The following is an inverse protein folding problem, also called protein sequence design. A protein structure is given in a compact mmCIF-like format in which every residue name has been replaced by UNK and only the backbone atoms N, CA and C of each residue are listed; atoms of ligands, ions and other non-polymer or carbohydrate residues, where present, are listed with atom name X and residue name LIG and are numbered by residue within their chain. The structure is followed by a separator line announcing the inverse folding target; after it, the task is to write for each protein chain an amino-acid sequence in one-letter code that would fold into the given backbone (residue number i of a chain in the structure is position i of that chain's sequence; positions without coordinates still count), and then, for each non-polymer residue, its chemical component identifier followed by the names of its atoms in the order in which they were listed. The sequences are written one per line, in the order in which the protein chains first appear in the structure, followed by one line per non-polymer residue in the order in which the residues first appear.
data_IF_449429401259
#
_entry.id   IF_449429401259
#
_cell.length_a   1.000
_cell.length_b   1.000
_cell.length_c   1.000
_cell.angle_alpha   90.00
_cell.angle_beta   90.00
_cell.angle_gamma   90.00
#
_symmetry.space_group_name_H-M   'P 1'
#
loop_
_entity.id
_entity.type
_entity.pdbx_description
1 polymer ?
#
# COMPACT_ATOMS: atom_id res chain seq x y z
N UNK A 1 7.76 -16.15 -29.83
CA UNK A 1 8.38 -17.37 -28.61
C UNK A 1 8.73 -17.15 -27.47
N UNK A 2 7.28 -17.32 -26.89
CA UNK A 2 7.12 -16.93 -25.15
C UNK A 2 8.01 -17.48 -24.62
N UNK A 3 8.79 -16.97 -23.33
CA UNK A 3 9.13 -17.31 -22.40
C UNK A 3 8.58 -17.02 -21.39
N UNK A 4 8.07 -18.64 -20.65
CA UNK A 4 8.18 -18.46 -19.22
C UNK A 4 9.28 -18.27 -18.84
N UNK A 5 9.02 -17.56 -17.05
CA UNK A 5 10.10 -17.20 -16.05
C UNK A 5 9.52 -18.20 -14.74
N UNK A 6 9.92 -19.29 -14.68
CA UNK A 6 9.95 -20.22 -13.53
C UNK A 6 11.75 -20.08 -13.30
N UNK A 7 11.93 -19.28 -12.71
CA UNK A 7 13.23 -19.29 -12.00
C UNK A 7 13.23 -19.07 -10.60
N UNK A 8 13.56 -19.64 -9.95
CA UNK A 8 13.22 -20.39 -8.51
C UNK A 8 14.78 -19.40 -7.96
N UNK A 9 13.96 -18.38 -7.18
CA UNK A 9 15.12 -17.55 -6.15
C UNK A 9 15.29 -18.16 -4.73
N UNK A 10 15.53 -19.52 -4.31
CA UNK A 10 15.15 -19.64 -2.65
C UNK A 10 16.19 -18.79 -2.09
N UNK A 11 15.86 -17.31 -1.54
CA UNK A 11 15.97 -16.62 -0.63
C UNK A 11 15.01 -17.03 0.58
N UNK A 12 14.98 -16.38 1.79
CA UNK A 12 14.21 -16.56 2.64
C UNK A 12 13.17 -15.51 2.20
N UNK A 13 11.96 -16.69 2.19
CA UNK A 13 10.41 -16.14 1.38
C UNK A 13 10.50 -14.83 2.20
N UNK A 14 10.32 -13.07 1.27
CA UNK A 14 9.89 -12.56 1.91
C UNK A 14 8.57 -12.20 1.99
N UNK A 15 8.06 -12.27 3.19
CA UNK A 15 6.56 -12.40 4.15
C UNK A 15 6.21 -10.85 3.14
N UNK A 16 5.38 -10.73 2.36
CA UNK A 16 4.52 -9.90 1.75
C UNK A 16 3.81 -9.31 2.94
N UNK A 17 4.24 -8.03 3.04
CA UNK A 17 3.24 -7.43 4.25
C UNK A 17 1.68 -7.46 3.86
N UNK A 18 0.83 -7.46 5.18
CA UNK A 18 -0.37 -7.17 4.90
C UNK A 18 -1.26 -5.96 4.51
N UNK A 19 -1.81 -5.94 3.30
CA UNK A 19 -2.54 -4.70 3.55
C UNK A 19 -4.11 -5.06 3.46
N UNK A 20 -4.79 -3.29 3.88
CA UNK A 20 -6.36 -3.63 4.26
C UNK A 20 -6.66 -2.29 3.61
N UNK A 21 -8.26 -2.44 3.21
CA UNK A 21 -9.08 -1.06 2.88
C UNK A 21 -10.53 -1.51 3.55
N UNK A 22 -11.00 -0.57 3.90
CA UNK A 22 -12.63 -0.73 4.44
C UNK A 22 -13.31 -1.08 3.26
N UNK A 23 -14.59 -1.31 3.61
CA UNK A 23 -15.45 -1.89 2.52
C UNK A 23 -16.63 -0.57 2.81
N UNK A 24 -17.40 -0.54 0.77
CA UNK A 24 -18.04 0.25 0.70
C UNK A 24 -19.24 -0.38 1.37
N UNK A 25 -20.73 0.62 1.26
CA UNK A 25 -22.44 -0.07 1.57
C UNK A 25 -22.70 -1.35 1.38
N UNK A 26 -22.10 -1.63 -0.05
CA UNK A 26 -22.58 -3.14 -1.05
C UNK A 26 -21.05 -3.92 0.10
N UNK A 27 -20.50 -3.41 0.32
CA UNK A 27 -19.12 -4.60 0.95
C UNK A 27 -18.18 -4.75 0.53
N UNK A 28 -17.76 -4.08 -0.56
CA UNK A 28 -16.91 -4.10 -1.73
C UNK A 28 -16.01 -3.69 -0.72
N UNK A 29 -14.50 -4.18 -0.74
CA UNK A 29 -13.53 -3.56 -0.45
C UNK A 29 -12.91 -2.12 -1.55
N UNK A 30 -12.45 -0.96 -0.76
CA UNK A 30 -12.59 0.06 -1.35
C UNK A 30 -11.24 0.14 -2.28
N UNK A 31 -10.25 -0.86 -2.32
CA UNK A 31 -9.17 -0.61 -3.34
C UNK A 31 -9.33 -1.64 -4.36
N UNK A 32 -10.62 -2.34 -4.27
CA UNK A 32 -10.55 -2.57 -6.11
C UNK A 32 -11.11 -1.50 -6.72
N UNK A 33 -11.39 -0.10 -6.27
CA UNK A 33 -11.64 0.95 -6.82
C UNK A 33 -10.89 2.17 -7.00
N UNK A 34 -9.96 2.28 -5.85
CA UNK A 34 -9.14 2.80 -5.45
C UNK A 34 -7.48 2.41 -5.39
N UNK A 35 -7.36 2.48 -7.05
CA UNK A 35 -5.74 1.71 -7.01
C UNK A 35 -5.07 2.88 -7.70
N UNK A 36 -3.65 3.56 -7.36
CA UNK A 36 -2.91 3.93 -7.61
C UNK A 36 -2.35 3.78 -8.83
N UNK A 37 -1.75 2.43 -9.05
CA UNK A 37 -0.91 1.77 -10.23
C UNK A 37 -1.54 1.08 -10.44
N UNK A 38 -2.85 1.57 -11.49
CA UNK A 38 -3.46 -0.10 -11.45
C UNK A 38 -2.47 -0.78 -12.72
N UNK A 39 -2.43 -2.29 -13.17
CA UNK A 39 -1.88 -2.66 -14.38
C UNK A 39 -3.00 -3.34 -14.86
N UNK A 40 -4.52 -2.71 -14.88
CA UNK A 40 -5.35 -3.47 -16.03
C UNK A 40 -6.47 -4.76 -15.24
N UNK A 41 -6.01 -4.89 -13.89
CA UNK A 41 -6.39 -6.17 -13.28
C UNK A 41 -7.79 -6.56 -13.56
N UNK A 42 -8.17 -7.25 -13.41
CA UNK A 42 -9.50 -8.05 -13.76
C UNK A 42 -10.30 -8.47 -12.78
N UNK A 43 -9.30 -9.23 -11.79
CA UNK A 43 -9.88 -10.24 -11.13
C UNK A 43 -9.16 -9.65 -9.74
N UNK A 44 -9.51 -10.51 -8.43
CA UNK A 44 -9.01 -9.97 -7.36
C UNK A 44 -9.89 -10.84 -6.19
N UNK A 45 -8.82 -10.82 -5.02
CA UNK A 45 -9.57 -11.84 -3.82
C UNK A 45 -9.03 -11.22 -2.51
N UNK A 46 -9.78 -11.39 -1.73
CA UNK A 46 -10.10 -10.68 -0.56
C UNK A 46 -10.08 -11.00 0.50
N UNK A 47 -9.89 -11.22 2.14
CA UNK A 47 -10.04 -11.72 3.22
C UNK A 47 -10.35 -10.45 4.38
N UNK A 48 -11.18 -11.23 4.81
CA UNK A 48 -12.01 -10.28 6.17
C UNK A 48 -10.56 -10.74 7.06
N UNK A 49 -10.01 -9.15 7.34
CA UNK A 49 -8.73 -9.15 8.65
C UNK A 49 -9.60 -9.15 9.76
N UNK A 50 -8.78 -9.82 10.75
CA UNK A 50 -8.59 -10.23 12.03
C UNK A 50 -7.73 -9.41 12.74
N UNK A 51 -8.03 -8.72 13.05
CA UNK A 51 -6.67 -7.85 14.42
C UNK A 51 -7.02 -7.81 15.69
N UNK A 52 -5.74 -8.61 16.39
CA UNK A 52 -5.97 -8.92 17.51
C UNK A 52 -5.84 -7.87 18.55
N UNK A 53 -6.69 -7.31 20.00
CA UNK A 53 -6.42 -6.79 20.49
C UNK A 53 -6.90 -4.97 19.75
N UNK A 54 -5.63 -3.99 20.18
CA UNK A 54 -6.06 -2.94 19.90
C UNK A 54 -4.09 -2.25 18.91
N UNK A 55 -4.71 -2.31 17.68
CA UNK A 55 -2.94 -2.02 16.92
C UNK A 55 -2.88 -1.00 17.19
N UNK A 56 -1.30 -0.27 17.37
CA UNK A 56 -0.53 1.04 17.37
C UNK A 56 -1.09 1.32 15.45
N UNK A 57 -1.69 2.49 15.25
CA UNK A 57 -2.07 2.38 13.89
C UNK A 57 -1.53 4.38 14.20
N UNK A 58 -0.25 4.27 13.07
CA UNK A 58 -0.37 5.38 12.70
C UNK A 58 -0.99 6.03 11.35
N UNK A 59 -2.16 7.18 11.69
CA UNK A 59 -2.85 7.53 10.67
C UNK A 59 -2.28 9.02 10.19
N UNK A 60 -2.28 8.54 8.48
CA UNK A 60 -2.21 9.96 8.08
C UNK A 60 -3.25 10.62 7.28
N UNK A 61 -3.91 11.58 7.37
CA UNK A 61 -4.71 12.37 7.11
C UNK A 61 -4.56 14.00 6.50
N UNK A 62 -3.42 14.07 6.52
CA UNK A 62 -2.62 15.30 5.42
C UNK A 62 -1.40 15.25 5.10
N UNK A 63 -1.00 16.22 4.77
CA UNK A 63 0.27 16.15 4.59
C UNK A 63 1.59 16.51 5.35
N UNK A 64 0.94 17.12 6.37
CA UNK A 64 1.99 17.37 7.54
C UNK A 64 1.71 16.26 8.56
N UNK A 65 0.94 15.59 8.58
CA UNK A 65 0.99 14.26 9.40
C UNK A 65 2.26 13.43 8.42
N UNK A 66 1.59 13.18 7.23
CA UNK A 66 2.87 12.56 6.49
C UNK A 66 4.68 12.97 6.81
N UNK A 67 4.73 14.54 6.90
CA UNK A 67 5.97 15.24 6.71
C UNK A 67 6.25 14.89 8.16
N UNK A 68 5.60 14.97 9.45
CA UNK A 68 5.80 14.43 10.85
C UNK A 68 6.24 13.32 10.85
N UNK A 69 5.73 12.12 10.31
CA UNK A 69 6.53 11.20 9.85
C UNK A 69 7.41 11.26 9.43
N UNK A 70 7.77 11.32 8.02
CA UNK A 70 9.26 11.78 7.37
C UNK A 70 10.31 12.06 8.30
N UNK A 71 9.95 13.32 8.84
CA UNK A 71 10.98 14.28 10.28
C UNK A 71 11.16 12.93 11.46
N UNK A 72 10.34 12.30 11.52
CA UNK A 72 10.41 11.41 13.17
C UNK A 72 11.34 10.01 12.49
N UNK A 73 11.30 9.52 11.66
CA UNK A 73 12.46 8.42 10.67
C UNK A 73 12.66 8.52 9.69
N UNK A 74 13.35 9.74 9.12
CA UNK A 74 13.82 9.85 8.13
C UNK A 74 14.72 8.75 7.44
N UNK A 75 14.38 7.83 6.39
CA UNK A 75 15.40 7.55 5.13
C UNK A 75 15.62 8.18 4.37
N UNK A 76 17.14 8.55 3.96
CA UNK A 76 16.75 8.96 2.56
C UNK A 76 17.02 8.39 1.43
N UNK A 77 16.18 8.53 0.43
CA UNK A 77 15.94 7.65 -0.77
C UNK A 77 16.82 9.14 -2.28
N UNK A 78 17.38 9.68 -1.77
CA UNK A 78 17.59 10.68 -2.82
C UNK A 78 18.81 10.36 -4.43
N UNK A 79 19.25 9.09 -4.05
CA UNK A 79 19.84 8.42 -5.20
C UNK A 79 19.21 7.26 -5.77
N UNK A 80 18.13 7.22 -5.21
CA UNK A 80 17.06 6.55 -5.94
C UNK A 80 15.89 6.86 -6.74
N UNK A 81 15.45 7.96 -6.18
CA UNK A 81 14.28 8.60 -6.30
C UNK A 81 14.24 10.28 -7.00
N UNK A 82 15.56 10.88 -7.29
CA UNK A 82 15.99 11.91 -7.63
C UNK A 82 15.25 12.44 -9.42
N UNK A 83 15.27 11.70 -9.76
CA UNK A 83 14.76 11.37 -11.42
C UNK A 83 13.45 11.50 -11.48
N UNK A 84 12.59 10.26 -10.84
CA UNK A 84 11.30 10.04 -11.30
C UNK A 84 10.62 11.05 -10.45
N UNK A 85 10.85 11.65 -9.04
CA UNK A 85 10.37 12.80 -8.77
C UNK A 85 10.62 13.99 -9.18
N UNK A 86 11.78 14.34 -9.44
CA UNK A 86 11.70 15.34 -10.65
C UNK A 86 10.66 15.82 -11.52
N UNK A 87 10.58 14.15 -12.06
CA UNK A 87 9.80 14.69 -13.27
C UNK A 87 8.11 14.68 -13.32
N UNK A 88 7.88 14.18 -11.94
CA UNK A 88 6.28 14.32 -11.43
C UNK A 88 6.50 15.58 -10.31
N UNK A 89 7.03 16.20 -9.95
CA UNK A 89 7.20 17.17 -9.32
C UNK A 89 7.35 18.58 -9.44
N UNK A 90 8.42 18.73 -10.53
CA UNK A 90 9.22 19.76 -11.01
C UNK A 90 10.66 20.17 -9.55
N UNK A 91 10.74 19.50 -8.64
CA UNK A 91 11.45 19.76 -7.15
C UNK A 91 12.77 18.76 -7.53
N UNK A 92 13.58 19.65 -7.46
CA UNK A 92 15.56 19.23 -7.16
C UNK A 92 15.87 19.57 -5.33
N UNK A 93 16.87 18.48 -5.12
CA UNK A 93 16.75 18.32 -3.58
C UNK A 93 16.97 16.99 -3.18
N UNK A 94 17.43 17.22 -1.78
CA UNK A 94 16.72 15.81 -0.91
C UNK A 94 15.60 14.91 -0.76
N UNK A 95 15.67 14.12 -0.82
CA UNK A 95 14.49 13.49 -0.10
C UNK A 95 14.41 12.18 0.06
N UNK A 96 13.33 11.93 1.14
CA UNK A 96 13.32 10.85 2.37
C UNK A 96 11.64 10.20 2.47
N UNK A 97 11.88 8.98 2.82
CA UNK A 97 10.43 8.80 3.29
C UNK A 97 10.53 8.46 4.62
N UNK A 98 9.45 7.50 4.81
CA UNK A 98 9.78 7.11 6.03
C UNK A 98 10.49 5.80 6.44
N UNK A 99 11.51 5.63 7.32
CA UNK A 99 12.51 4.14 7.54
C UNK A 99 11.05 3.12 8.26
N UNK A 100 10.63 2.67 7.33
CA UNK A 100 9.76 1.75 7.84
C UNK A 100 10.00 0.68 8.65
N UNK A 101 11.17 0.37 8.65
CA UNK A 101 11.48 -0.59 9.76
C UNK A 101 11.66 0.46 11.56
N UNK A 102 12.28 1.05 11.19
CA UNK A 102 11.66 2.62 12.20
C UNK A 102 10.20 2.43 12.73
N UNK A 103 9.77 3.06 11.90
CA UNK A 103 8.08 2.92 12.17
C UNK A 103 7.43 1.86 12.38
N UNK A 104 7.68 0.34 12.26
CA UNK A 104 7.42 -0.80 12.47
C UNK A 104 7.64 -1.50 14.10
N UNK A 105 8.94 -0.15 14.82
CA UNK A 105 9.34 -0.57 15.87
C UNK A 105 8.11 0.12 17.03
N UNK A 106 7.18 1.06 16.75
CA UNK A 106 6.21 1.95 17.51
C UNK A 106 4.81 1.65 16.71
N UNK A 107 4.28 1.52 15.46
CA UNK A 107 3.19 1.15 15.12
C UNK A 107 3.76 -0.43 14.12
N UNK A 108 1.91 -0.97 14.64
CA UNK A 108 1.78 -2.01 14.04
C UNK A 108 1.30 -1.90 12.73
N UNK A 109 0.68 -0.82 11.82
CA UNK A 109 0.45 -0.43 11.12
C UNK A 109 0.30 1.21 10.79
N UNK A 110 0.12 1.55 9.33
CA UNK A 110 -0.17 2.99 8.92
C UNK A 110 -1.15 3.16 8.09
N UNK A 111 -1.43 3.92 8.19
CA UNK A 111 -3.31 4.04 7.24
C UNK A 111 -3.26 5.18 6.04
N UNK A 112 -3.07 5.17 5.24
CA UNK A 112 -3.08 6.76 4.31
C UNK A 112 -4.82 6.80 4.20
N UNK A 113 -5.52 7.65 4.54
CA UNK A 113 -6.87 8.25 4.43
C UNK A 113 -7.08 8.69 3.33
N UNK A 114 -8.23 8.66 2.37
CA UNK A 114 -8.85 9.44 1.14
C UNK A 114 -8.21 10.86 1.33
N UNK A 115 -8.43 11.08 2.24
CA UNK A 115 -8.41 13.02 2.26
C UNK A 115 -7.15 12.90 2.28
N UNK A 116 -6.55 12.39 2.96
CA UNK A 116 -4.79 12.13 3.11
C UNK A 116 -4.22 12.61 1.41
N UNK A 117 -4.95 10.94 0.83
CA UNK A 117 -4.01 10.78 -0.03
C UNK A 117 -4.60 11.88 -1.22
N UNK A 118 -5.61 12.36 -1.38
CA UNK A 118 -6.70 13.30 -2.05
C UNK A 118 -5.62 15.32 -1.82
N UNK A 119 -5.54 14.96 -0.68
CA UNK A 119 -4.61 16.44 -0.06
C UNK A 119 -2.79 16.24 -1.14
N UNK A 120 -2.49 15.67 -0.51
CA UNK A 120 -0.99 14.92 -0.94
C UNK A 120 0.02 14.43 -1.80
N UNK A 121 -0.68 12.59 -2.09
CA UNK A 121 -0.30 12.20 -3.25
C UNK A 121 0.12 12.50 -4.15
N UNK A 122 1.47 12.02 -4.94
CA UNK A 122 2.18 12.71 -6.21
C UNK A 122 2.79 13.73 -6.25
N UNK A 123 2.31 15.04 -5.00
CA UNK A 123 2.87 16.12 -5.11
C UNK A 123 4.30 16.30 -3.72
N UNK A 124 5.06 17.27 -4.03
CA UNK A 124 6.21 17.33 -3.22
C UNK A 124 5.37 17.93 -2.04
N UNK A 125 6.31 17.71 -0.71
CA UNK A 125 6.05 17.27 0.53
C UNK A 125 6.80 17.87 1.28
N UNK A 126 6.78 19.28 1.63
CA UNK A 126 8.30 20.00 2.01
C UNK A 126 7.68 19.42 3.55
N UNK A 127 9.23 19.04 4.72
CA UNK A 127 9.36 18.44 5.58
C UNK A 127 9.91 19.15 6.47
N UNK A 128 10.18 20.53 6.64
CA UNK A 128 10.54 21.22 7.75
C UNK A 128 11.61 20.95 8.48
N UNK A 129 12.22 20.52 7.78
CA UNK A 129 13.78 20.13 8.78
C UNK A 129 15.04 20.90 8.17
N UNK A 130 14.67 21.43 6.71
CA UNK A 130 15.40 22.50 6.08
C UNK A 130 14.52 22.86 4.58
N UNK A 131 15.06 23.96 3.86
CA UNK A 131 14.40 24.18 2.85
C UNK A 131 14.86 23.47 1.56
N UNK A 132 15.56 22.51 1.59
CA UNK A 132 16.13 20.92 0.59
C UNK A 132 15.50 20.12 1.19
N UNK A 133 15.09 19.65 2.13
CA UNK A 133 14.41 18.36 2.18
C UNK A 133 12.78 18.19 1.81
N UNK A 134 12.46 17.27 1.22
CA UNK A 134 10.96 16.78 0.88
C UNK A 134 10.46 15.61 0.63
N UNK A 135 9.26 14.81 0.85
CA UNK A 135 8.82 13.76 0.48
C UNK A 135 8.02 13.99 -0.65
N UNK A 136 7.63 12.56 -1.07
CA UNK A 136 6.60 12.51 -1.79
C UNK A 136 5.05 10.90 -1.43
N UNK A 137 4.14 11.37 -1.06
CA UNK A 137 3.11 9.55 -1.35
C UNK A 137 3.22 9.15 -2.61
N UNK A 138 3.58 7.88 -2.83
CA UNK A 138 3.37 7.53 -4.58
C UNK A 138 3.60 5.52 -3.91
N UNK A 139 2.51 5.30 -4.66
CA UNK A 139 2.28 3.75 -4.86
C UNK A 139 1.64 3.48 -3.93
N UNK A 140 0.61 4.05 -3.29
CA UNK A 140 -0.02 3.74 -1.69
C UNK A 140 -1.34 4.02 -1.83
N UNK A 141 -2.83 3.05 -1.93
CA UNK A 141 -3.82 3.51 -2.48
C UNK A 141 -4.69 4.21 -1.15
N UNK A 142 -5.75 4.48 -1.68
CA UNK A 142 -6.62 5.78 -1.05
C UNK A 142 -7.66 4.72 0.43
N UNK A 143 -6.84 5.52 0.79
CA UNK A 143 -7.91 4.03 2.38
C UNK A 143 -7.18 3.42 2.73
N UNK A 144 -6.18 3.12 2.33
CA UNK A 144 -5.08 1.78 2.77
C UNK A 144 -4.92 1.62 4.28
N UNK A 145 -4.74 0.43 4.87
CA UNK A 145 -3.58 0.47 5.89
C UNK A 145 -2.54 -0.75 5.49
N UNK A 146 -1.66 -0.27 5.63
CA UNK A 146 -0.47 -1.53 5.30
C UNK A 146 0.18 -1.64 6.97
N UNK A 147 0.22 -3.55 7.30
CA UNK A 147 0.48 -3.70 8.55
C UNK A 147 2.00 -3.96 8.44
N UNK A 148 3.16 -3.56 9.23
CA UNK A 148 4.17 -2.94 9.49
C UNK A 148 4.71 -4.60 10.40
N UNK A 149 3.82 -5.27 10.80
CA UNK A 149 4.18 -6.26 11.53
C UNK A 149 2.82 -7.59 11.66
N UNK A 150 3.49 -9.02 12.27
CA UNK A 150 2.87 -10.00 11.57
C UNK A 150 1.38 -9.92 12.84
N UNK A 151 1.08 -9.35 12.85
CA UNK A 151 -0.64 -8.44 13.66
C UNK A 151 -1.36 -9.00 13.06
N UNK A 152 -1.97 -9.05 11.60
CA UNK A 152 -3.02 -9.34 11.42
C UNK A 152 -3.52 -10.31 11.31
N UNK A 153 -4.39 -11.41 11.67
CA UNK A 153 -4.52 -12.75 11.33
C UNK A 153 -5.59 -12.71 9.89
N UNK A 154 -5.43 -13.46 9.48
CA UNK A 154 -6.74 -13.44 8.12
C UNK A 154 -7.79 -14.75 8.49
N UNK A 155 -9.42 -13.78 8.00
CA UNK A 155 -10.07 -15.17 7.78
C UNK A 155 -9.90 -16.00 7.16
N UNK A 156 -10.81 -16.76 7.52
CA UNK A 156 -10.98 -18.46 6.55
C UNK A 156 -11.90 -18.31 5.31
N UNK A 157 -12.59 -17.36 5.25
CA UNK A 157 -13.20 -16.78 4.08
C UNK A 157 -12.61 -16.24 3.05
N UNK A 158 -12.84 -16.43 2.08
CA UNK A 158 -11.92 -15.96 0.17
C UNK A 158 -12.69 -15.67 -0.40
N UNK A 159 -13.02 -14.31 -0.46
CA UNK A 159 -14.22 -13.28 -1.45
C UNK A 159 -13.16 -13.21 -2.79
N UNK A 160 -13.95 -14.01 -3.77
CA UNK A 160 -13.49 -13.40 -5.30
C UNK A 160 -14.17 -12.47 -5.89
N UNK A 161 -13.88 -11.53 -6.93
CA UNK A 161 -14.20 -10.40 -7.48
C UNK A 161 -13.89 -10.29 -8.80
N UNK A 162 -14.50 -10.19 -9.67
CA UNK A 162 -14.14 -10.15 -10.97
C UNK A 162 -15.19 -8.64 -11.33
N UNK A 163 -14.40 -7.84 -12.11
CA UNK A 163 -14.60 -7.11 -13.11
C UNK A 163 -15.25 -7.06 -13.78
N UNK A 164 -16.57 -6.52 -14.08
CA UNK A 164 -17.78 -6.47 -14.83
C UNK A 164 -17.57 -5.21 -15.36
N UNK A 165 -18.28 -4.98 -16.77
CA UNK A 165 -17.84 -3.77 -17.71
C UNK A 165 -18.29 -2.12 -16.27
N UNK A 166 -17.64 -0.82 -17.10
CA UNK A 166 -17.29 0.14 -16.31
C UNK A 166 -17.00 0.12 -15.25
N UNK A 167 -15.95 -0.69 -14.49
CA UNK A 167 -15.75 -0.27 -13.19
C UNK A 167 -16.53 -0.78 -11.89
N UNK A 168 -17.45 -1.38 -12.26
CA UNK A 168 -18.12 -2.42 -11.64
C UNK A 168 -17.71 -3.82 -10.65
N UNK A 169 -17.55 -3.82 -9.78
CA UNK A 169 -17.13 -5.35 -9.58
C UNK A 169 -18.20 -6.28 -8.70
N UNK A 170 -17.97 -7.05 -9.22
CA UNK A 170 -18.70 -8.41 -8.55
C UNK A 170 -18.24 -9.44 -7.89
N UNK A 171 -18.50 -9.92 -6.72
CA UNK A 171 -18.56 -10.97 -6.13
C UNK A 171 -18.56 -12.08 -6.82
N UNK A 172 -18.37 -12.93 -6.90
CA UNK A 172 -18.18 -14.07 -7.51
C UNK A 172 -18.32 -15.52 -6.64
N UNK A 173 -19.14 -16.50 -6.76
CA UNK A 173 -18.96 -17.93 -5.91
C UNK A 173 -17.56 -18.02 -6.46
N UNK A 174 -16.60 -18.66 -5.36
CA UNK A 174 -15.84 -19.83 -5.84
C UNK A 174 -16.17 -21.13 -6.40
N UNK A 175 -15.54 -20.98 -8.08
CA UNK A 175 -15.83 -22.27 -8.66
C UNK A 175 -14.54 -23.28 -7.74
N UNK A 176 -14.57 -24.27 -7.72
CA UNK A 176 -13.83 -25.43 -6.74
C UNK A 176 -12.72 -25.63 -7.88
N UNK A 177 -12.52 -25.02 -8.44
CA UNK A 177 -11.22 -24.95 -9.46
C UNK A 177 -9.91 -23.74 -9.29
N UNK A 178 -10.05 -22.70 -8.62
CA UNK A 178 -9.26 -21.85 -8.12
C UNK A 178 -8.10 -22.70 -7.37
N UNK A 179 -7.61 -23.59 -6.74
CA UNK A 179 -6.86 -24.30 -6.43
C UNK A 179 -5.74 -23.83 -6.70
N UNK A 180 -5.00 -22.69 -5.83
CA UNK A 180 -3.71 -22.42 -5.99
C UNK A 180 -2.85 -23.57 -5.73
N UNK A 181 -1.67 -23.69 -7.33
CA UNK A 181 -1.24 -25.21 -6.91
C UNK A 181 0.06 -25.06 -5.16
N UNK A 182 -0.25 -26.27 -4.78
CA UNK A 182 0.57 -26.81 -3.39
C UNK A 182 1.91 -25.97 -3.70
N UNK A 183 2.16 -24.69 -3.02
CA UNK A 183 3.53 -24.53 -2.68
C UNK A 183 4.72 -25.59 -2.69
N UNK A 184 5.16 -26.15 -3.91
CA UNK A 184 6.30 -26.74 -3.53
C UNK A 184 7.45 -26.59 -3.43
#
# INVERSE_FOLDING_TARGET
MALTPDTLLAGPRARRLCHSSPRFSDQAPVTLYLVEDGFGWETAHSRRLRIPGAPRICEIHTAQDWAALCRRFPLEVTGEKRHDWYRTTGRSGRWVIPDWHAVARQYDGVHLSVAGYLSAAGRAIDIDIDAETASVIAGWNPGETWWLTAGPGLGTELTHWQLEESLHWRQVESCAQDEYPPAG
#
